data_IF_018686038012
#
_entry.id   IF_018686038012
#
_cell.length_a   1.000
_cell.length_b   1.000
_cell.length_c   1.000
_cell.angle_alpha   90.00
_cell.angle_beta   90.00
_cell.angle_gamma   90.00
#
_symmetry.space_group_name_H-M   'P 1'
#
loop_
_entity.id
_entity.type
_entity.pdbx_description
1 polymer ?
#
# COMPACT_ATOMS: atom_id res chain seq x y z
N UNK A 1 -5.65 20.96 17.89
CA UNK A 1 -4.68 19.37 17.90
C UNK A 1 -4.54 18.87 19.45
N UNK A 2 -3.39 19.98 19.05
CA UNK A 2 -3.06 20.39 20.93
C UNK A 2 -3.66 20.47 21.71
N UNK A 3 -5.06 21.25 22.08
CA UNK A 3 -5.19 20.77 23.45
C UNK A 3 -6.00 19.32 23.73
N UNK A 4 -6.48 18.95 22.40
CA UNK A 4 -6.76 17.50 22.52
C UNK A 4 -6.10 16.89 22.53
N UNK A 5 -4.25 16.51 22.89
CA UNK A 5 -3.22 15.96 22.92
C UNK A 5 -3.15 16.19 24.28
N UNK A 6 -3.53 17.31 24.90
CA UNK A 6 -3.42 17.12 26.40
C UNK A 6 -4.74 16.60 27.35
N UNK A 7 -5.81 16.37 26.63
CA UNK A 7 -7.22 16.06 27.29
C UNK A 7 -7.01 14.30 27.27
N UNK A 8 -6.21 14.17 25.86
CA UNK A 8 -5.67 12.33 25.72
C UNK A 8 -5.84 11.61 27.22
N UNK A 9 -6.49 10.77 26.84
CA UNK A 9 -6.31 9.67 28.01
C UNK A 9 -4.89 8.82 28.01
N UNK A 10 -4.52 7.97 29.16
CA UNK A 10 -3.44 7.16 29.15
C UNK A 10 -3.75 6.18 28.40
N UNK A 11 -5.17 5.57 28.06
CA UNK A 11 -5.46 4.57 27.46
C UNK A 11 -4.72 4.44 25.87
N UNK A 12 -5.48 6.06 25.56
CA UNK A 12 -4.65 6.14 23.81
C UNK A 12 -3.32 6.39 23.54
N UNK A 13 -2.84 6.66 24.33
CA UNK A 13 -1.02 6.35 24.00
C UNK A 13 -0.79 5.16 23.84
N UNK A 14 -1.58 3.90 24.46
CA UNK A 14 -1.02 2.67 24.20
C UNK A 14 -1.78 2.17 23.03
N UNK A 15 -3.08 2.38 22.94
CA UNK A 15 -3.86 1.80 22.49
C UNK A 15 -3.53 2.47 20.91
N UNK A 16 -3.32 3.62 20.41
CA UNK A 16 -2.83 4.20 19.45
C UNK A 16 -1.67 4.73 19.04
N UNK A 17 -0.51 3.91 19.56
CA UNK A 17 0.78 5.06 19.54
C UNK A 17 1.11 5.85 18.45
N UNK A 18 1.07 5.17 17.14
CA UNK A 18 1.02 5.63 16.00
C UNK A 18 0.67 7.36 15.64
N UNK A 19 -1.07 7.54 16.65
CA UNK A 19 -1.38 8.13 16.03
C UNK A 19 -1.09 9.33 16.91
N UNK A 20 -0.76 8.98 18.00
CA UNK A 20 0.04 9.82 18.85
C UNK A 20 1.36 10.11 18.64
N UNK A 21 2.20 9.27 17.89
CA UNK A 21 3.57 9.44 17.77
C UNK A 21 3.34 10.99 16.21
N UNK A 22 2.58 10.43 15.49
CA UNK A 22 2.28 11.69 14.07
C UNK A 22 1.37 12.90 14.62
N UNK A 23 1.00 12.93 15.43
CA UNK A 23 0.56 14.26 16.56
C UNK A 23 1.34 15.12 17.01
N UNK A 24 1.90 14.42 17.79
CA UNK A 24 3.37 14.99 18.40
C UNK A 24 4.32 15.87 17.66
N UNK A 25 4.78 14.57 16.63
CA UNK A 25 5.89 15.05 15.66
C UNK A 25 5.20 16.83 14.79
N UNK A 26 4.01 17.07 15.05
CA UNK A 26 3.34 18.10 14.16
C UNK A 26 3.25 19.17 15.05
N UNK A 27 3.28 18.69 16.27
CA UNK A 27 2.11 19.99 17.57
C UNK A 27 2.90 20.97 17.26
N UNK A 28 2.27 21.89 17.52
CA UNK A 28 2.95 22.82 17.70
C UNK A 28 3.05 23.36 19.51
N UNK A 29 4.56 23.21 19.69
CA UNK A 29 4.83 23.54 21.07
C UNK A 29 3.89 24.61 21.81
N UNK A 30 4.42 25.85 21.16
CA UNK A 30 3.25 27.15 22.06
C UNK A 30 1.90 26.44 22.57
N UNK A 31 1.58 26.77 21.14
CA UNK A 31 -0.07 25.87 21.57
C UNK A 31 -0.24 24.56 22.80
N UNK A 32 0.55 23.73 22.24
CA UNK A 32 0.63 22.64 23.50
C UNK A 32 0.86 23.37 24.64
N UNK A 33 1.54 23.59 24.72
CA UNK A 33 2.40 24.26 26.30
C UNK A 33 1.09 25.23 27.02
N UNK A 34 0.53 25.98 25.70
CA UNK A 34 -0.67 26.69 26.54
C UNK A 34 -1.97 26.13 26.98
N UNK A 35 -2.16 24.92 25.85
CA UNK A 35 -3.15 24.58 26.52
C UNK A 35 -3.52 23.65 27.58
N UNK A 36 -1.70 22.82 27.66
CA UNK A 36 -1.14 22.30 28.89
C UNK A 36 -1.78 23.39 30.57
N UNK A 37 -0.99 24.35 30.07
CA UNK A 37 -1.20 25.60 31.65
C UNK A 37 -2.53 25.95 32.03
N UNK A 38 -3.28 25.93 30.77
CA UNK A 38 -5.01 26.12 31.02
C UNK A 38 -5.49 25.27 31.86
N UNK A 39 -5.17 23.96 31.66
CA UNK A 39 -6.15 22.57 32.02
C UNK A 39 -5.00 22.63 33.57
N UNK A 40 -4.11 23.19 33.80
CA UNK A 40 -3.41 22.56 35.08
C UNK A 40 -3.26 21.21 35.03
N UNK A 41 -2.88 20.16 34.30
CA UNK A 41 -2.99 18.71 34.49
C UNK A 41 -1.64 18.07 34.50
N UNK A 42 -0.99 18.40 35.52
CA UNK A 42 -0.05 18.05 35.99
C UNK A 42 0.62 16.53 35.18
N UNK A 43 -0.66 15.53 35.27
CA UNK A 43 -0.34 13.92 34.67
C UNK A 43 -0.42 13.73 33.28
N UNK A 44 -0.76 14.99 32.85
CA UNK A 44 -1.00 14.83 31.12
C UNK A 44 0.85 15.91 30.57
N UNK A 45 0.72 16.71 31.41
CA UNK A 45 2.39 17.20 31.37
C UNK A 45 3.26 16.15 31.30
N UNK A 46 3.50 15.67 32.52
CA UNK A 46 4.69 14.33 32.72
C UNK A 46 4.22 13.51 31.17
N UNK A 47 3.63 13.17 30.82
CA UNK A 47 3.09 11.89 29.87
C UNK A 47 3.55 12.71 28.35
N UNK A 48 3.23 13.75 28.03
CA UNK A 48 3.68 14.39 26.85
C UNK A 48 5.33 14.56 27.08
N UNK A 49 6.01 14.90 28.19
CA UNK A 49 7.34 15.13 28.13
C UNK A 49 7.99 13.57 28.00
N UNK A 50 7.16 12.61 28.57
CA UNK A 50 7.79 11.39 28.56
C UNK A 50 7.71 10.79 26.76
N UNK A 51 6.52 11.50 26.25
CA UNK A 51 6.62 10.79 24.70
C UNK A 51 7.48 11.97 23.78
N UNK A 52 7.99 12.74 24.40
CA UNK A 52 8.78 13.41 23.27
C UNK A 52 10.19 12.86 23.71
N UNK A 53 10.33 12.29 25.17
CA UNK A 53 11.62 11.53 25.25
C UNK A 53 11.40 10.42 24.27
N UNK A 54 11.05 9.45 24.56
CA UNK A 54 10.20 8.31 23.43
C UNK A 54 10.69 8.33 22.09
N UNK A 55 10.03 9.52 21.82
CA UNK A 55 10.44 9.79 19.94
C UNK A 55 11.41 10.60 19.79
N UNK A 56 12.93 10.34 20.85
CA UNK A 56 13.66 11.00 20.41
C UNK A 56 13.43 13.22 19.85
N UNK A 57 12.80 13.30 20.51
CA UNK A 57 12.29 14.86 20.84
C UNK A 57 12.79 15.77 21.93
N UNK A 58 14.19 15.60 22.24
CA UNK A 58 14.54 16.00 23.27
C UNK A 58 14.84 17.57 23.66
N UNK A 59 14.41 18.32 22.53
CA UNK A 59 14.68 19.65 22.75
C UNK A 59 12.66 19.73 22.93
N UNK A 60 11.64 19.15 22.29
CA UNK A 60 10.25 19.28 23.09
C UNK A 60 10.08 19.45 23.93
N UNK A 61 10.51 17.73 24.93
CA UNK A 61 10.69 17.42 25.70
C UNK A 61 10.87 18.73 26.81
N UNK A 62 12.37 19.08 27.00
CA UNK A 62 13.26 19.68 27.93
C UNK A 62 12.60 21.04 27.61
N UNK A 63 12.27 22.05 26.42
CA UNK A 63 11.20 23.19 26.77
C UNK A 63 9.78 22.84 27.38
N UNK A 64 8.79 21.78 27.18
CA UNK A 64 7.98 21.59 27.68
C UNK A 64 7.98 21.21 29.18
N UNK A 65 8.91 20.82 29.80
CA UNK A 65 9.39 20.55 31.31
C UNK A 65 9.82 21.80 31.91
N UNK A 66 10.80 23.04 30.97
CA UNK A 66 10.83 24.07 31.70
C UNK A 66 9.67 24.98 31.66
N UNK A 67 8.83 25.15 30.60
CA UNK A 67 7.81 26.02 30.68
C UNK A 67 6.74 25.56 32.05
N UNK A 68 6.41 24.22 31.88
CA UNK A 68 5.72 23.59 33.42
C UNK A 68 6.37 24.24 34.60
N UNK A 69 7.77 24.08 34.57
CA UNK A 69 8.24 23.97 36.13
C UNK A 69 8.24 25.77 36.27
N UNK A 70 8.59 26.58 35.46
CA UNK A 70 8.56 27.76 34.99
C UNK A 70 6.75 28.44 35.50
N UNK A 71 6.25 27.76 34.62
CA UNK A 71 4.68 28.04 35.33
C UNK A 71 4.13 27.60 37.03
N UNK A 72 5.09 26.87 37.92
CA UNK A 72 4.67 26.82 38.91
C UNK A 72 4.16 24.92 39.08
N UNK A 73 4.48 24.40 38.06
CA UNK A 73 4.06 22.91 38.43
C UNK A 73 5.02 22.49 39.09
N UNK A 74 4.60 21.92 40.58
CA UNK A 74 5.52 20.81 41.24
C UNK A 74 5.19 20.08 40.84
N UNK A 75 6.44 18.52 40.96
CA UNK A 75 7.01 17.58 40.29
C UNK A 75 6.49 17.23 38.96
N UNK A 76 7.29 17.62 38.08
CA UNK A 76 7.37 17.56 36.95
C UNK A 76 8.40 15.87 36.66
N UNK A 77 8.06 15.33 35.65
CA UNK A 77 8.76 14.29 35.39
C UNK A 77 8.59 13.63 33.85
N UNK A 78 9.22 13.26 33.29
CA UNK A 78 8.85 12.11 32.45
C UNK A 78 8.40 11.00 32.52
N UNK A 79 7.37 10.60 31.58
CA UNK A 79 6.64 9.08 32.22
C UNK A 79 6.19 8.66 30.74
N UNK A 80 6.90 7.62 30.68
CA UNK A 80 6.46 6.93 29.42
C UNK A 80 5.40 6.20 28.82
N UNK A 81 4.54 6.98 28.00
CA UNK A 81 3.23 6.78 27.72
C UNK A 81 2.92 5.60 27.46
N UNK A 82 4.28 4.73 26.07
CA UNK A 82 4.04 3.84 25.33
C UNK A 82 4.05 2.78 26.11
N UNK A 83 3.57 1.34 25.57
CA UNK A 83 3.68 -0.26 25.87
C UNK A 83 5.03 -0.51 25.12
N UNK A 84 5.64 -0.07 24.09
CA UNK A 84 6.27 -0.32 22.87
C UNK A 84 7.55 1.24 22.95
N UNK A 85 8.24 0.75 22.32
CA UNK A 85 9.40 2.06 21.79
C UNK A 85 8.31 2.29 20.06
N UNK A 86 8.27 3.82 19.85
CA UNK A 86 7.50 3.44 18.99
C UNK A 86 8.95 3.41 17.89
N UNK A 87 8.55 3.28 16.33
CA UNK A 87 9.24 3.36 15.67
C UNK A 87 9.29 5.00 14.60
N UNK A 88 10.50 5.28 14.63
CA UNK A 88 10.85 6.86 14.10
C UNK A 88 11.21 6.49 12.40
N UNK A 89 10.64 6.56 11.57
CA UNK A 89 10.99 6.92 10.41
C UNK A 89 10.30 8.01 10.27
N UNK A 90 11.19 8.58 8.81
CA UNK A 90 10.94 9.91 8.13
C UNK A 90 11.96 10.67 8.57
N UNK A 91 12.50 11.68 7.86
CA UNK A 91 13.81 12.46 7.99
C UNK A 91 13.72 13.73 7.67
N UNK A 92 12.59 13.71 6.57
CA UNK A 92 12.68 15.00 5.93
C UNK A 92 11.54 15.57 6.48
N UNK A 93 11.78 16.94 7.02
CA UNK A 93 10.86 18.07 7.24
C UNK A 93 9.62 18.11 5.88
N UNK A 94 8.76 17.75 6.14
CA UNK A 94 7.61 18.36 4.69
C UNK A 94 6.71 17.02 4.64
N UNK A 95 6.87 15.55 5.03
CA UNK A 95 6.19 14.63 4.31
C UNK A 95 4.78 14.32 4.76
N UNK A 96 3.93 14.13 4.44
CA UNK A 96 2.59 14.14 4.97
C UNK A 96 2.72 13.27 5.97
N UNK A 97 1.67 13.41 6.96
CA UNK A 97 1.25 12.11 8.48
C UNK A 97 0.67 10.97 7.56
N UNK A 98 0.19 10.63 6.73
CA UNK A 98 0.05 9.43 5.56
C UNK A 98 0.78 9.13 5.14
N UNK A 99 1.75 9.45 4.69
CA UNK A 99 3.27 8.69 4.06
C UNK A 99 4.11 8.35 5.08
N UNK A 100 4.21 8.94 6.59
CA UNK A 100 4.89 8.81 7.85
C UNK A 100 4.24 7.67 8.33
N UNK A 101 2.64 7.12 8.44
CA UNK A 101 2.11 5.94 8.83
C UNK A 101 2.59 4.87 8.09
N UNK A 102 2.24 5.05 6.33
CA UNK A 102 3.18 4.03 5.57
C UNK A 102 3.94 3.48 6.11
N UNK A 103 4.93 4.07 6.02
CA UNK A 103 6.29 3.67 6.60
C UNK A 103 6.95 2.93 7.45
N UNK A 104 6.15 3.80 8.72
CA UNK A 104 5.89 3.16 10.00
C UNK A 104 5.11 1.69 10.08
N UNK A 105 4.07 1.53 9.33
CA UNK A 105 2.92 0.17 9.30
C UNK A 105 4.26 -0.62 8.09
N UNK A 106 4.76 -0.61 7.25
CA UNK A 106 5.71 -0.91 6.38
C UNK A 106 6.85 -2.03 7.64
N UNK A 107 7.60 -0.84 8.34
CA UNK A 107 7.93 -1.47 9.26
C UNK A 107 7.86 -2.79 10.51
N UNK A 108 6.26 -2.12 11.05
CA UNK A 108 5.51 -3.22 11.89
C UNK A 108 5.31 -4.57 11.09
N UNK A 109 5.05 -4.49 9.88
CA UNK A 109 4.72 -5.85 9.01
C UNK A 109 5.88 -6.43 8.48
N UNK A 110 6.70 -6.13 8.03
CA UNK A 110 7.73 -6.88 7.57
C UNK A 110 8.38 -8.14 7.85
N UNK A 111 8.35 -8.26 9.55
CA UNK A 111 9.08 -9.33 9.93
C UNK A 111 7.97 -10.38 9.82
N UNK A 112 6.61 -9.96 9.76
CA UNK A 112 5.67 -10.69 9.39
C UNK A 112 5.33 -11.48 7.99
N UNK A 113 5.98 -11.04 7.45
CA UNK A 113 6.16 -11.40 5.73
C UNK A 113 7.19 -12.48 6.12
N UNK A 114 8.32 -11.82 6.34
CA UNK A 114 9.92 -13.00 6.19
C UNK A 114 9.52 -13.83 6.72
N UNK A 115 8.88 -14.28 8.39
CA UNK A 115 8.66 -15.39 9.25
C UNK A 115 7.95 -16.19 8.27
N UNK A 116 6.45 -15.69 7.70
CA UNK A 116 6.01 -16.40 7.05
C UNK A 116 6.61 -17.30 5.77
N UNK A 117 7.66 -16.58 5.06
CA UNK A 117 8.83 -17.19 3.53
C UNK A 117 9.87 -17.86 3.97
N UNK A 118 9.69 -18.06 5.62
CA UNK A 118 11.16 -18.59 5.69
C UNK A 118 11.94 -19.59 5.24
N UNK A 119 10.46 -20.73 4.86
CA UNK A 119 10.26 -22.38 4.23
C UNK A 119 10.57 -22.12 2.89
N UNK A 120 10.36 -20.94 2.52
CA UNK A 120 9.48 -20.77 0.99
C UNK A 120 10.69 -20.17 -0.04
N UNK A 121 11.81 -21.04 -0.14
CA UNK A 121 12.88 -19.85 -1.59
C UNK A 121 11.97 -20.10 -2.52
N UNK A 122 13.05 -19.11 -3.41
CA UNK A 122 12.45 -18.93 -5.05
C UNK A 122 12.49 -20.25 -6.04
N UNK A 123 11.74 -20.03 -6.56
CA UNK A 123 11.63 -21.67 -7.48
C UNK A 123 12.69 -21.41 -8.82
N UNK A 124 13.00 -19.89 -9.44
CA UNK A 124 14.10 -20.26 -10.36
C UNK A 124 14.86 -19.06 -9.76
N UNK A 125 15.82 -18.91 -10.83
CA UNK A 125 16.37 -17.71 -10.74
C UNK A 125 16.10 -16.94 -12.00
N UNK A 126 15.71 -15.45 -11.66
CA UNK A 126 15.25 -15.04 -12.96
C UNK A 126 15.76 -14.40 -13.54
N UNK A 127 17.19 -14.71 -13.21
CA UNK A 127 18.17 -13.80 -14.62
C UNK A 127 18.86 -15.19 -15.39
N UNK A 128 19.00 -16.26 -15.12
CA UNK A 128 19.37 -17.22 -15.53
C UNK A 128 18.72 -17.82 -15.90
N UNK A 129 17.02 -17.94 -15.83
CA UNK A 129 15.72 -18.75 -16.60
C UNK A 129 15.44 -17.20 -17.97
N UNK A 130 15.34 -18.31 -19.14
CA UNK A 130 15.33 -16.81 -19.99
C UNK A 130 13.89 -15.97 -19.88
N UNK A 131 13.60 -15.33 -20.89
CA UNK A 131 12.78 -14.42 -20.58
C UNK A 131 10.96 -14.87 -21.11
N UNK A 132 11.64 -15.96 -22.38
CA UNK A 132 10.64 -16.99 -23.21
C UNK A 132 10.17 -17.36 -22.04
N UNK A 133 10.45 -18.16 -21.13
CA UNK A 133 10.18 -19.44 -20.49
C UNK A 133 9.46 -18.50 -19.46
N UNK A 134 9.77 -17.49 -18.84
CA UNK A 134 8.98 -16.40 -17.62
C UNK A 134 7.79 -16.16 -18.43
N UNK A 135 7.55 -15.54 -19.99
CA UNK A 135 6.26 -15.06 -20.67
C UNK A 135 5.57 -16.46 -20.39
N UNK A 136 5.99 -17.68 -21.24
CA UNK A 136 4.82 -18.89 -20.96
C UNK A 136 4.89 -19.17 -20.04
N UNK A 137 5.56 -19.20 -18.92
CA UNK A 137 4.77 -19.50 -17.76
C UNK A 137 3.88 -18.17 -17.49
N UNK A 138 3.85 -17.29 -17.56
CA UNK A 138 2.82 -16.01 -16.76
C UNK A 138 1.63 -16.26 -17.79
N UNK A 139 1.99 -16.46 -19.46
CA UNK A 139 1.34 -16.91 -20.50
C UNK A 139 -0.26 -18.44 -19.85
N UNK A 140 0.38 -19.04 -20.02
CA UNK A 140 -0.24 -19.91 -19.32
C UNK A 140 -1.02 -20.27 -18.29
N UNK A 141 -1.29 -18.99 -17.42
CA UNK A 141 -2.18 -18.62 -15.96
C UNK A 141 -2.82 -17.52 -16.58
N UNK A 142 -2.48 -17.11 -17.47
CA UNK A 142 -3.38 -15.90 -17.94
C UNK A 142 -5.05 -15.66 -17.98
N UNK A 143 -5.72 -17.23 -18.65
CA UNK A 143 -6.78 -16.91 -18.50
C UNK A 143 -7.23 -17.24 -17.61
N UNK A 144 -7.04 -17.88 -16.50
CA UNK A 144 -7.82 -18.32 -15.30
C UNK A 144 -7.15 -16.66 -14.80
N UNK A 145 -5.96 -16.11 -14.11
CA UNK A 145 -5.46 -14.78 -14.38
C UNK A 145 -6.34 -13.85 -13.84
N UNK A 146 -6.87 -13.70 -15.68
CA UNK A 146 -7.65 -12.84 -15.97
C UNK A 146 -9.13 -12.70 -15.38
N UNK A 147 -9.84 -14.10 -15.54
CA UNK A 147 -11.28 -14.50 -15.12
C UNK A 147 -11.00 -14.09 -13.74
N UNK A 148 -10.35 -14.46 -12.78
CA UNK A 148 -10.41 -14.47 -11.29
C UNK A 148 -10.08 -12.71 -10.67
N UNK A 149 -9.28 -11.70 -11.32
CA UNK A 149 -8.90 -11.08 -11.34
C UNK A 149 -9.99 -10.20 -11.70
N UNK A 150 -10.75 -10.16 -12.49
CA UNK A 150 -11.78 -9.29 -13.01
C UNK A 150 -13.06 -9.57 -12.21
N UNK A 151 -13.17 -11.05 -11.68
CA UNK A 151 -14.31 -11.06 -11.47
C UNK A 151 -14.65 -10.88 -9.65
N UNK A 152 -13.33 -10.55 -9.12
CA UNK A 152 -12.99 -10.22 -7.63
C UNK A 152 -13.93 -8.93 -7.60
N UNK A 153 -13.43 -7.77 -8.57
CA UNK A 153 -13.73 -6.57 -8.91
C UNK A 153 -15.14 -6.27 -9.36
N UNK A 154 -16.06 -7.60 -9.61
CA UNK A 154 -17.18 -7.79 -10.08
C UNK A 154 -17.81 -7.74 -11.45
N UNK A 155 -16.87 -7.60 -11.93
CA UNK A 155 -16.74 -7.51 -13.52
C UNK A 155 -17.87 -9.32 -14.03
N UNK A 156 -18.61 -9.17 -15.17
CA UNK A 156 -19.06 -10.81 -16.02
C UNK A 156 -18.46 -10.90 -17.30
N UNK A 157 -17.12 -11.42 -16.95
CA UNK A 157 -16.34 -11.81 -18.23
C UNK A 157 -16.24 -13.21 -18.10
N UNK A 158 -16.35 -14.18 -19.04
CA UNK A 158 -16.51 -15.11 -19.65
C UNK A 158 -15.37 -15.68 -19.81
N UNK A 159 -14.91 -17.12 -19.98
CA UNK A 159 -13.26 -17.62 -20.23
C UNK A 159 -13.12 -17.56 -21.45
N UNK A 160 -14.09 -17.76 -22.35
CA UNK A 160 -13.89 -17.92 -24.03
C UNK A 160 -13.60 -16.55 -24.57
N UNK A 161 -14.41 -15.13 -23.55
CA UNK A 161 -13.81 -13.91 -23.98
C UNK A 161 -12.67 -13.64 -23.79
N UNK A 162 -12.21 -14.13 -22.90
CA UNK A 162 -10.93 -13.81 -22.20
C UNK A 162 -9.71 -14.61 -23.65
N UNK A 163 -10.12 -15.71 -23.62
CA UNK A 163 -9.24 -16.58 -24.82
C UNK A 163 -9.27 -15.62 -26.12
N UNK A 164 -10.54 -15.38 -26.55
CA UNK A 164 -10.78 -14.81 -27.56
C UNK A 164 -9.81 -13.66 -27.61
N UNK A 165 -9.77 -12.74 -26.65
CA UNK A 165 -8.87 -11.42 -26.78
C UNK A 165 -7.57 -12.13 -26.96
N UNK A 166 -6.87 -12.87 -26.05
CA UNK A 166 -5.62 -13.25 -25.97
C UNK A 166 -5.15 -13.64 -27.34
N UNK A 167 -6.07 -14.23 -28.23
CA UNK A 167 -5.93 -14.59 -29.46
C UNK A 167 -6.01 -14.23 -30.36
N UNK A 168 -6.11 -12.85 -30.02
CA UNK A 168 -6.04 -11.76 -31.17
C UNK A 168 -7.64 -11.62 -31.97
N UNK A 169 -8.72 -12.70 -31.71
CA UNK A 169 -9.89 -12.37 -32.78
C UNK A 169 -10.84 -11.65 -32.00
N UNK A 170 -10.34 -10.62 -31.62
CA UNK A 170 -12.17 -10.01 -31.12
C UNK A 170 -11.90 -8.64 -31.76
N UNK A 171 -13.89 -8.37 -31.91
CA UNK A 171 -14.25 -7.13 -32.49
C UNK A 171 -15.28 -6.47 -31.68
N UNK A 172 -15.42 -5.53 -31.75
CA UNK A 172 -15.90 -4.71 -30.75
C UNK A 172 -17.61 -4.46 -31.47
N UNK A 173 -17.77 -4.81 -32.71
CA UNK A 173 -18.68 -4.74 -33.66
C UNK A 173 -19.85 -5.98 -33.19
N UNK A 174 -19.44 -6.67 -32.30
CA UNK A 174 -20.24 -7.81 -32.35
C UNK A 174 -20.93 -8.09 -30.67
N UNK A 175 -21.29 -6.71 -30.18
CA UNK A 175 -21.93 -6.63 -28.64
C UNK A 175 -22.76 -6.49 -28.77
N UNK A 176 -24.30 -6.37 -28.48
CA UNK A 176 -25.31 -5.71 -28.55
C UNK A 176 -25.93 -4.67 -27.33
N UNK A 177 -25.47 -5.08 -25.96
CA UNK A 177 -25.57 -4.76 -24.73
C UNK A 177 -24.42 -3.86 -24.18
N UNK A 178 -25.07 -2.57 -23.58
CA UNK A 178 -23.51 -1.74 -23.30
C UNK A 178 -23.18 -2.39 -21.47
N UNK A 179 -23.67 -3.02 -20.88
CA UNK A 179 -23.14 -3.76 -19.73
C UNK A 179 -21.92 -5.08 -20.33
N UNK A 180 -22.34 -5.55 -21.02
CA UNK A 180 -21.39 -7.03 -21.68
C UNK A 180 -20.48 -6.19 -22.52
N UNK A 181 -20.57 -4.94 -23.14
CA UNK A 181 -19.59 -3.76 -23.92
C UNK A 181 -18.50 -3.68 -22.57
N UNK A 182 -19.08 -2.73 -21.77
CA UNK A 182 -18.40 -2.56 -20.61
C UNK A 182 -17.35 -3.47 -19.92
N UNK A 183 -17.96 -5.05 -19.82
CA UNK A 183 -17.07 -6.42 -19.17
C UNK A 183 -15.84 -6.49 -20.25
N UNK A 184 -16.76 -6.42 -21.21
CA UNK A 184 -15.41 -7.04 -22.51
C UNK A 184 -14.08 -6.15 -22.57
N UNK A 185 -14.47 -4.42 -22.62
CA UNK A 185 -13.42 -3.75 -22.30
C UNK A 185 -12.57 -4.01 -21.52
N UNK A 186 -12.93 -3.82 -20.24
CA UNK A 186 -12.34 -3.99 -18.98
C UNK A 186 -11.23 -5.58 -19.21
N UNK A 187 -11.81 -6.95 -19.70
CA UNK A 187 -11.15 -7.74 -20.07
C UNK A 187 -9.66 -7.17 -21.07
N UNK A 188 -10.54 -6.74 -22.25
CA UNK A 188 -9.18 -5.77 -23.38
C UNK A 188 -8.49 -5.33 -22.45
N UNK A 189 -8.74 -4.39 -21.79
CA UNK A 189 -7.91 -3.70 -20.51
C UNK A 189 -6.68 -4.83 -19.81
N UNK A 190 -7.43 -5.26 -19.60
CA UNK A 190 -6.55 -6.48 -18.77
C UNK A 190 -5.48 -7.02 -19.13
N UNK A 191 -5.95 -7.60 -20.56
CA UNK A 191 -5.10 -8.05 -21.40
C UNK A 191 -3.60 -6.88 -21.60
N UNK A 192 -4.29 -5.77 -22.52
CA UNK A 192 -3.13 -4.58 -22.70
C UNK A 192 -2.37 -4.50 -21.31
N UNK A 193 -3.10 -4.70 -19.92
CA UNK A 193 -2.13 -4.22 -18.82
C UNK A 193 -0.99 -5.72 -18.78
N UNK A 194 -1.50 -6.92 -18.84
CA UNK A 194 -0.79 -7.39 -18.43
C UNK A 194 0.61 -8.07 -19.66
N UNK A 195 0.24 -7.79 -20.84
CA UNK A 195 1.50 -7.43 -22.20
C UNK A 195 2.10 -6.24 -21.51
N UNK A 196 2.06 -5.19 -20.58
CA UNK A 196 3.11 -4.41 -20.24
C UNK A 196 3.95 -4.61 -19.43
N UNK A 197 3.08 -5.62 -18.11
CA UNK A 197 3.87 -6.53 -17.47
C UNK A 197 4.91 -7.35 -17.95
N UNK A 198 4.36 -7.95 -19.78
CA UNK A 198 5.79 -9.31 -19.76
C UNK A 198 6.85 -7.81 -20.57
N UNK A 199 6.36 -6.59 -20.92
CA UNK A 199 7.10 -5.84 -21.69
C UNK A 199 8.20 -5.22 -20.64
N UNK A 200 8.18 -4.69 -19.62
CA UNK A 200 8.58 -4.45 -17.60
C UNK A 200 9.36 -5.60 -17.69
N UNK A 201 8.71 -6.79 -17.65
CA UNK A 201 9.85 -7.93 -17.12
C UNK A 201 10.73 -8.58 -17.98
N UNK A 202 10.65 -7.91 -19.29
CA UNK A 202 11.75 -8.22 -20.17
C UNK A 202 13.07 -7.12 -20.29
N UNK A 203 12.91 -5.90 -19.80
CA UNK A 203 13.51 -4.56 -19.53
C UNK A 203 14.18 -5.10 -18.09
N UNK A 204 13.76 -5.79 -17.61
CA UNK A 204 14.28 -5.70 -15.79
C UNK A 204 15.26 -7.01 -16.15
N UNK A 205 14.90 -8.21 -17.14
CA UNK A 205 15.62 -9.27 -17.54
C UNK A 205 17.08 -9.21 -18.34
N UNK A 206 17.53 -7.84 -18.55
CA UNK A 206 18.67 -7.38 -18.28
C UNK A 206 19.91 -7.87 -17.55
N UNK A 207 20.40 -6.98 -17.92
CA UNK A 207 21.25 -7.01 -16.30
C UNK A 207 20.98 -6.83 -15.01
N UNK A 208 20.98 -7.73 -14.19
CA UNK A 208 21.03 -7.87 -12.55
C UNK A 208 21.72 -6.34 -11.84
N UNK A 209 22.57 -6.15 -12.24
CA UNK A 209 24.10 -4.96 -11.96
C UNK A 209 23.07 -3.68 -12.38
N UNK A 210 22.14 -3.80 -13.61
CA UNK A 210 21.42 -2.33 -14.21
C UNK A 210 19.40 -2.60 -13.69
N UNK A 211 19.42 -3.57 -12.48
CA UNK A 211 18.26 -3.44 -11.86
C UNK A 211 17.87 -2.67 -11.18
N UNK A 212 16.85 -1.46 -11.85
CA UNK A 212 16.24 -0.37 -11.02
C UNK A 212 14.87 -0.69 -10.64
N UNK A 213 14.71 -1.06 -9.64
CA UNK A 213 13.65 -1.48 -8.89
C UNK A 213 12.44 -0.19 -9.06
N UNK A 214 13.02 0.72 -8.08
CA UNK A 214 12.28 2.13 -8.37
C UNK A 214 11.58 2.40 -9.37
N UNK A 215 12.50 3.11 -10.78
CA UNK A 215 11.92 3.39 -12.06
C UNK A 215 11.13 2.21 -12.37
N UNK A 216 11.53 0.76 -12.27
CA UNK A 216 10.28 0.10 -13.03
C UNK A 216 8.95 -0.07 -12.01
N UNK A 217 9.17 0.01 -10.69
CA UNK A 217 7.79 -0.18 -10.11
C UNK A 217 6.86 1.25 -10.77
N UNK A 218 7.57 2.61 -10.37
CA UNK A 218 7.61 3.92 -11.21
C UNK A 218 6.54 4.05 -12.40
N UNK A 219 7.21 3.43 -13.38
CA UNK A 219 6.81 3.11 -14.78
C UNK A 219 5.41 2.37 -14.54
N UNK A 220 5.79 1.64 -14.18
CA UNK A 220 4.63 -0.16 -14.55
C UNK A 220 3.32 0.47 -13.71
N UNK A 221 3.46 1.15 -12.49
CA UNK A 221 2.45 1.47 -11.74
C UNK A 221 1.39 2.29 -12.85
N UNK A 222 2.22 3.05 -13.43
CA UNK A 222 1.44 4.14 -14.98
C UNK A 222 1.18 3.57 -15.79
N UNK A 223 1.93 2.38 -16.48
CA UNK A 223 1.83 1.54 -17.59
C UNK A 223 0.76 0.68 -17.30
N UNK A 224 0.68 -0.11 -16.43
CA UNK A 224 -0.70 -0.78 -16.08
C UNK A 224 -1.87 -0.12 -15.45
N UNK A 225 -2.06 0.56 -15.01
CA UNK A 225 -3.11 1.58 -14.78
C UNK A 225 -3.70 2.16 -16.19
N UNK A 226 -2.51 3.04 -16.88
CA UNK A 226 -3.40 3.33 -18.19
C UNK A 226 -3.92 1.94 -19.14
N UNK A 227 -3.08 1.51 -19.21
CA UNK A 227 -3.82 -0.02 -20.05
C UNK A 227 -5.08 -0.55 -19.63
N UNK A 228 -5.00 -0.36 -18.28
CA UNK A 228 -6.61 -1.29 -17.63
C UNK A 228 -7.88 -0.55 -18.43
N UNK A 229 -7.68 0.94 -18.47
CA UNK A 229 -8.52 1.62 -18.97
C UNK A 229 -8.88 2.50 -20.16
N UNK A 230 -7.55 2.30 -21.14
CA UNK A 230 -7.87 2.65 -22.67
C UNK A 230 -8.54 2.20 -23.18
N UNK A 231 -9.31 0.93 -23.37
CA UNK A 231 -10.44 0.43 -24.08
C UNK A 231 -11.55 1.40 -23.45
N UNK A 232 -11.75 1.83 -22.51
CA UNK A 232 -13.04 2.19 -22.02
C UNK A 232 -12.45 4.05 -22.30
N UNK A 233 -11.89 4.31 -22.49
CA UNK A 233 -11.44 5.82 -23.14
C UNK A 233 -11.56 5.92 -24.42
N UNK A 234 -11.11 4.99 -25.38
CA UNK A 234 -11.24 4.86 -26.52
C UNK A 234 -12.91 5.18 -27.00
N UNK A 235 -13.77 3.98 -26.33
CA UNK A 235 -15.05 4.10 -26.16
C UNK A 235 -15.90 5.06 -25.59
N UNK A 236 -14.79 6.05 -25.52
CA UNK A 236 -15.46 7.36 -24.80
C UNK A 236 -16.41 7.16 -23.54
N UNK A 237 -16.69 6.11 -22.67
CA UNK A 237 -16.94 5.47 -21.31
C UNK A 237 -16.51 6.30 -20.37
N UNK A 238 -14.88 6.11 -20.78
CA UNK A 238 -13.99 7.27 -19.24
C UNK A 238 -13.56 8.30 -20.29
N UNK A 239 -13.64 9.30 -19.09
CA UNK A 239 -12.91 10.39 -19.70
C UNK A 239 -10.87 10.78 -19.83
N UNK A 240 -10.25 10.80 -21.16
CA UNK A 240 -9.11 10.84 -21.18
C UNK A 240 -8.17 11.69 -19.75
N UNK A 241 -8.73 12.51 -19.22
CA UNK A 241 -8.16 13.46 -18.11
C UNK A 241 -8.11 12.40 -16.59
N UNK A 242 -9.44 11.22 -16.79
CA UNK A 242 -9.27 10.55 -15.59
C UNK A 242 -7.89 9.62 -15.54
N UNK A 243 -7.29 9.76 -16.98
CA UNK A 243 -5.91 8.53 -16.65
C UNK A 243 -5.05 9.71 -16.54
N UNK A 244 -4.55 10.59 -15.84
CA UNK A 244 -3.80 11.64 -15.86
C UNK A 244 -3.47 11.61 -14.05
N UNK A 245 -2.74 11.08 -13.70
CA UNK A 245 -2.52 11.16 -12.21
C UNK A 245 -3.31 10.16 -10.81
N UNK A 246 -3.34 11.05 -10.17
CA UNK A 246 -3.82 10.41 -8.61
C UNK A 246 -5.21 10.57 -8.19
N UNK A 247 -5.63 10.33 -7.85
CA UNK A 247 -7.43 10.58 -7.73
C UNK A 247 -7.43 12.07 -6.65
N UNK A 248 -8.73 12.76 -7.15
CA UNK A 248 -8.71 14.12 -6.66
C UNK A 248 -9.96 14.50 -5.61
N UNK A 249 -10.82 13.14 -5.59
CA UNK A 249 -11.36 13.19 -4.49
C UNK A 249 -11.26 12.04 -3.11
N UNK A 250 -12.38 12.04 -2.29
CA UNK A 250 -12.42 11.17 -1.06
C UNK A 250 -13.07 9.93 -1.93
N UNK A 251 -12.19 8.44 -0.92
CA UNK A 251 -13.05 7.71 -1.28
C UNK A 251 -13.40 6.80 -0.49
N UNK A 252 -14.23 5.54 -0.49
CA UNK A 252 -14.57 4.81 0.30
C UNK A 252 -14.27 3.10 0.00
N UNK A 253 -13.49 2.18 0.40
CA UNK A 253 -13.61 1.09 0.38
C UNK A 253 -14.83 0.43 0.79
N UNK A 254 -15.62 0.08 0.15
CA UNK A 254 -16.58 -1.22 0.17
C UNK A 254 -16.39 -2.36 1.00
N UNK A 255 -16.69 -2.58 1.92
CA UNK A 255 -16.89 -3.63 3.35
C UNK A 255 -15.34 -3.82 4.19
N UNK A 256 -14.70 -2.11 3.82
CA UNK A 256 -13.73 -2.15 4.42
C UNK A 256 -13.87 -1.21 5.76
N UNK A 257 -13.43 -1.03 7.05
CA UNK A 257 -13.29 0.17 8.34
C UNK A 257 -12.13 0.97 7.55
N UNK A 258 -11.03 0.59 7.45
CA UNK A 258 -9.91 1.29 6.76
C UNK A 258 -10.54 2.59 5.78
N UNK A 259 -9.87 3.77 6.00
CA UNK A 259 -10.26 4.78 4.90
C UNK A 259 -8.57 5.55 3.99
N UNK A 260 -8.81 5.17 3.52
CA UNK A 260 -7.68 5.70 2.69
C UNK A 260 -7.42 6.94 2.64
N UNK A 261 -6.14 7.69 2.54
CA UNK A 261 -5.60 8.48 2.44
C UNK A 261 -6.04 9.67 1.94
N UNK A 262 -6.33 11.16 2.60
CA UNK A 262 -6.52 12.39 1.57
C UNK A 262 -5.97 12.66 0.30
N UNK A 263 -6.54 12.95 -0.73
CA UNK A 263 -6.44 13.49 -1.98
C UNK A 263 -4.68 13.77 -2.07
N UNK A 264 -4.43 15.22 -1.01
CA UNK A 264 -3.37 15.63 -1.05
C UNK A 264 -2.47 15.03 -0.36
N UNK A 265 -2.24 14.00 -0.01
CA UNK A 265 -1.56 13.30 0.56
C UNK A 265 -0.99 12.42 -0.11
N UNK A 266 -1.66 11.75 -1.69
CA UNK A 266 -1.24 10.92 -2.40
C UNK A 266 0.74 10.83 -2.49
N UNK A 267 0.74 11.27 -3.60
CA UNK A 267 2.02 12.46 -3.53
C UNK A 267 3.00 11.54 -2.90
N UNK A 268 2.68 12.23 -1.57
CA UNK A 268 4.11 11.74 -0.97
C UNK A 268 3.90 10.08 0.02
N UNK A 269 2.65 9.48 0.09
CA UNK A 269 2.10 8.42 0.45
C UNK A 269 2.81 7.25 -0.77
N UNK A 270 2.53 7.45 -2.19
CA UNK A 270 3.45 6.77 -3.14
C UNK A 270 4.67 6.89 -3.21
N UNK A 271 4.96 8.20 -2.93
CA UNK A 271 6.46 8.43 -2.97
C UNK A 271 7.40 7.49 -2.35
N UNK A 272 6.81 7.69 -1.13
CA UNK A 272 6.68 6.43 0.63
C UNK A 272 6.69 5.04 0.03
N UNK A 273 5.95 4.78 -0.41
CA UNK A 273 5.54 3.26 -1.17
C UNK A 273 7.08 2.89 -1.91
N UNK A 274 7.03 3.45 -3.03
CA UNK A 274 7.86 3.59 -4.26
C UNK A 274 9.75 3.22 -3.39
N UNK A 275 10.18 4.37 -2.50
CA UNK A 275 11.33 4.13 -1.91
C UNK A 275 11.24 3.08 -0.63
N UNK A 276 9.86 2.50 -0.28
CA UNK A 276 9.93 1.23 0.63
C UNK A 276 10.47 0.01 -0.02
N UNK A 277 9.99 -0.28 -1.52
CA UNK A 277 9.44 -0.81 -2.47
C UNK A 277 10.87 -0.89 -2.73
N UNK A 278 11.92 -0.10 -2.98
CA UNK A 278 13.52 -0.27 -3.72
C UNK A 278 14.31 -0.38 -2.76
N UNK A 279 14.14 0.06 -1.39
CA UNK A 279 14.92 -0.54 -0.51
C UNK A 279 15.15 -1.82 0.24
N UNK A 280 14.14 -2.39 0.28
CA UNK A 280 13.27 -3.53 0.62
C UNK A 280 14.67 -4.27 0.13
N UNK A 281 14.75 -5.51 1.13
CA UNK A 281 15.89 -6.46 0.31
C UNK A 281 15.09 -7.58 -0.09
N UNK A 282 14.26 -8.38 0.35
CA UNK A 282 13.63 -9.54 0.12
C UNK A 282 12.18 -9.15 -0.70
N UNK A 283 12.59 -9.60 -2.10
CA UNK A 283 11.27 -10.06 -2.95
C UNK A 283 9.96 -10.14 -2.72
N UNK A 284 10.11 -11.10 -1.80
CA UNK A 284 8.54 -11.60 -1.19
C UNK A 284 7.82 -10.42 -0.18
N UNK A 285 8.96 -9.83 0.58
CA UNK A 285 8.41 -8.70 1.20
C UNK A 285 8.00 -7.37 0.31
N UNK A 286 8.65 -6.75 -1.09
CA UNK A 286 8.47 -6.20 -1.86
C UNK A 286 7.20 -6.14 -2.50
N UNK A 287 6.65 -7.46 -2.70
CA UNK A 287 5.46 -7.99 -3.48
C UNK A 287 4.49 -7.85 -2.40
N UNK A 288 4.30 -8.47 -1.32
CA UNK A 288 3.21 -8.59 -0.31
C UNK A 288 2.73 -7.14 0.25
N UNK A 289 3.57 -6.65 0.56
CA UNK A 289 3.69 -5.16 1.46
C UNK A 289 3.35 -4.70 0.25
N UNK A 290 4.16 -4.44 -0.75
CA UNK A 290 4.16 -3.45 -1.92
C UNK A 290 2.45 -3.47 -2.66
N UNK A 291 1.65 -4.72 -2.77
CA UNK A 291 0.55 -4.64 -2.81
C UNK A 291 -0.51 -4.55 -1.60
N UNK A 292 -0.41 -4.89 -0.74
CA UNK A 292 -1.14 -4.24 0.41
C UNK A 292 -1.14 -2.88 1.09
N UNK A 293 0.16 -2.28 0.45
CA UNK A 293 -0.13 -0.44 0.69
C UNK A 293 -0.62 0.06 -0.80
N UNK A 294 -0.58 -0.29 -1.68
CA UNK A 294 -1.06 -0.17 -2.94
C UNK A 294 -2.79 0.00 -2.79
N UNK A 295 -3.51 -1.24 -2.22
CA UNK A 295 -4.96 -0.71 -1.84
C UNK A 295 -4.74 -0.38 -0.54
N UNK A 296 -4.18 -0.05 0.36
CA UNK A 296 -4.50 0.90 1.52
C UNK A 296 -3.72 2.42 1.25
N UNK A 297 -3.61 2.49 0.18
CA UNK A 297 -2.88 3.88 0.13
C UNK A 297 -4.31 4.59 -1.15
N UNK A 298 -4.55 3.38 -2.23
CA UNK A 298 -5.60 3.72 -3.53
C UNK A 298 -5.73 4.82 -4.04
N UNK A 299 -4.71 4.81 -4.94
CA UNK A 299 -3.61 6.17 -4.98
C UNK A 299 -4.94 6.26 -6.60
N UNK A 300 -5.68 5.43 -6.68
CA UNK A 300 -6.69 5.95 -8.47
C UNK A 300 -8.41 5.85 -7.90
N UNK A 301 -9.31 6.35 -8.81
CA UNK A 301 -10.59 6.32 -8.59
C UNK A 301 -11.12 5.02 -9.03
N UNK A 302 -10.80 3.80 -9.73
CA UNK A 302 -11.03 2.32 -10.41
C UNK A 302 -9.63 1.97 -10.35
N UNK A 303 -9.45 0.31 -10.27
CA UNK A 303 -8.18 -0.67 -10.77
C UNK A 303 -7.52 -0.84 -9.60
N UNK A 304 -7.60 0.27 -8.84
CA UNK A 304 -6.37 -0.27 -7.18
C UNK A 304 -5.98 -1.91 -6.86
N UNK A 305 -7.07 -2.48 -7.18
CA UNK A 305 -6.73 -3.98 -6.94
C UNK A 305 -6.19 -4.69 -7.71
N UNK A 306 -6.90 -4.19 -9.20
CA UNK A 306 -6.06 -5.14 -10.36
C UNK A 306 -4.36 -4.68 -10.23
N UNK A 307 -3.99 -3.14 -10.39
CA UNK A 307 -2.80 -2.88 -10.16
C UNK A 307 -2.31 -3.34 -9.32
N UNK A 308 -2.23 -3.37 -7.92
CA UNK A 308 -2.31 -4.16 -6.61
C UNK A 308 -1.63 -5.51 -7.21
N UNK A 309 -2.59 -6.02 -7.56
CA UNK A 309 -2.31 -7.55 -8.42
C UNK A 309 -0.93 -8.01 -9.30
N UNK A 310 -1.53 -7.05 -10.09
CA UNK A 310 0.27 -6.49 -11.18
C UNK A 310 1.36 -6.35 -10.52
N UNK A 311 1.58 -5.34 -9.54
CA UNK A 311 2.22 -5.04 -8.77
C UNK A 311 3.12 -6.33 -8.30
N UNK A 312 2.35 -6.85 -7.42
CA UNK A 312 2.62 -8.22 -6.61
C UNK A 312 3.13 -9.36 -7.72
N UNK A 313 2.73 -9.52 -8.66
CA UNK A 313 3.54 -10.68 -9.39
C UNK A 313 4.16 -10.27 -10.14
N UNK A 314 4.93 -8.80 -10.65
CA UNK A 314 5.53 -8.22 -10.98
C UNK A 314 6.91 -8.66 -10.36
N UNK A 315 6.65 -8.34 -8.90
CA UNK A 315 7.51 -8.22 -7.65
C UNK A 315 8.24 -9.82 -7.16
N UNK A 316 6.94 -10.59 -7.50
CA UNK A 316 7.46 -11.72 -7.25
C UNK A 316 8.09 -12.81 -8.64
N UNK A 317 7.85 -12.29 -9.75
CA UNK A 317 8.70 -13.16 -10.62
C UNK A 317 9.89 -12.49 -10.55
N UNK A 318 10.29 -11.76 -10.57
CA UNK A 318 11.44 -10.70 -10.22
C UNK A 318 12.32 -11.33 -9.35
N UNK A 319 11.55 -11.89 -8.09
CA UNK A 319 12.26 -12.35 -7.02
C UNK A 319 12.00 -13.77 -7.15
N UNK A 320 12.11 -15.09 -8.38
CA UNK A 320 11.89 -15.72 -8.82
C UNK A 320 10.55 -17.03 -8.13
N UNK A 321 10.14 -16.16 -8.11
CA UNK A 321 8.83 -16.62 -7.57
C UNK A 321 7.39 -17.09 -8.83
N UNK A 322 6.77 -17.81 -8.94
CA UNK A 322 5.88 -17.86 -9.77
C UNK A 322 4.57 -17.10 -9.73
N UNK A 323 4.15 -16.82 -11.37
CA UNK A 323 3.07 -16.00 -11.35
C UNK A 323 2.09 -16.31 -10.38
N UNK A 324 0.91 -15.70 -9.40
CA UNK A 324 0.42 -15.92 -8.53
C UNK A 324 -1.63 -15.86 -8.64
N UNK A 325 -2.01 -16.26 -8.83
CA UNK A 325 -3.44 -15.90 -8.88
C UNK A 325 -4.46 -16.44 -8.13
N UNK A 326 -4.63 -15.28 -7.75
CA UNK A 326 -5.93 -15.11 -6.38
C UNK A 326 -7.03 -15.50 -7.10
N UNK A 327 -7.68 -16.55 -6.85
CA UNK A 327 -9.09 -17.40 -7.27
C UNK A 327 -10.43 -16.40 -6.44
N UNK A 328 -11.44 -16.70 -7.39
CA UNK A 328 -12.35 -15.95 -6.90
C UNK A 328 -13.49 -16.25 -6.11
N UNK A 329 -13.23 -17.83 -6.00
CA UNK A 329 -13.30 -18.45 -4.49
C UNK A 329 -12.83 -18.28 -3.05
N UNK A 330 -12.00 -17.92 -3.41
CA UNK A 330 -11.31 -17.52 -2.00
C UNK A 330 -11.85 -15.57 -1.76
N UNK A 331 -12.01 -14.78 -2.93
CA UNK A 331 -12.51 -13.77 -2.17
C UNK A 331 -12.48 -13.30 -1.05
N UNK A 332 -13.55 -14.09 0.04
CA UNK A 332 -13.86 -13.99 1.23
C UNK A 332 -12.41 -13.69 2.17
N UNK A 333 -11.75 -14.80 1.77
CA UNK A 333 -10.65 -15.02 2.98
C UNK A 333 -9.54 -13.97 2.42
N UNK A 334 -9.59 -13.49 1.23
CA UNK A 334 -8.52 -12.29 0.75
C UNK A 334 -9.10 -11.11 1.28
N UNK A 335 -10.19 -10.73 0.87
CA UNK A 335 -10.82 -9.36 1.38
C UNK A 335 -10.27 -9.40 3.16
N UNK A 336 -10.51 -10.68 4.01
CA UNK A 336 -10.27 -10.53 4.78
C UNK A 336 -9.22 -10.47 5.95
N UNK A 337 -8.17 -10.95 4.71
CA UNK A 337 -6.91 -10.85 5.13
C UNK A 337 -6.10 -9.54 5.36
N UNK A 338 -6.86 -9.16 4.06
CA UNK A 338 -6.58 -7.85 3.87
C UNK A 338 -6.94 -6.49 4.44
N UNK A 339 -7.96 -6.39 5.44
CA UNK A 339 -8.91 -5.90 6.13
C UNK A 339 -7.94 -6.15 7.79
N UNK A 340 -7.42 -7.38 7.83
CA UNK A 340 -6.51 -8.08 9.11
C UNK A 340 -5.50 -6.99 9.12
N UNK A 341 -4.86 -6.34 7.95
CA UNK A 341 -3.66 -6.05 7.66
C UNK A 341 -3.69 -4.37 7.70
N UNK A 342 -4.54 -3.88 7.25
CA UNK A 342 -5.27 -2.76 7.06
C UNK A 342 -5.77 -1.84 8.07
N UNK A 343 -6.28 -2.75 8.79
CA UNK A 343 -6.82 -1.98 10.75
C UNK A 343 -6.40 -2.64 12.10
N UNK A 344 -6.10 -4.47 11.61
CA UNK A 344 -5.23 -4.95 12.85
C UNK A 344 -3.76 -4.74 12.82
N UNK A 345 -3.36 -4.06 11.59
CA UNK A 345 -1.82 -4.32 11.12
C UNK A 345 -1.02 -5.37 11.80
N UNK A 346 -2.05 -6.70 10.83
CA UNK A 346 -1.47 -8.08 11.14
C UNK A 346 -1.10 -8.46 9.46
N UNK A 347 -0.05 -8.55 8.99
CA UNK A 347 0.08 -8.91 7.51
C UNK A 347 0.26 -10.42 7.18
N UNK A 348 0.56 -11.59 8.55
CA UNK A 348 0.57 -12.39 8.15
C UNK A 348 -0.50 -13.31 7.86
N UNK A 349 -1.28 -12.94 8.08
CA UNK A 349 -2.84 -14.00 6.87
C UNK A 349 -2.62 -13.36 6.12
N UNK A 350 -2.69 -12.08 5.43
CA UNK A 350 -2.35 -12.03 4.25
C UNK A 350 -1.31 -12.24 3.06
N UNK A 351 0.09 -12.49 3.69
CA UNK A 351 1.28 -13.59 3.50
C UNK A 351 0.99 -14.70 3.00
N UNK A 352 0.48 -15.42 4.40
CA UNK A 352 -0.23 -16.81 4.37
C UNK A 352 -1.12 -17.12 3.56
N UNK A 353 -1.90 -16.14 2.99
CA UNK A 353 -3.15 -16.34 1.80
C UNK A 353 -2.49 -16.68 0.50
N UNK A 354 -1.24 -15.17 0.63
CA UNK A 354 -0.86 -15.49 -0.83
C UNK A 354 0.43 -16.50 -1.22
N UNK A 355 1.30 -17.11 -0.02
CA UNK A 355 2.15 -18.34 0.18
C UNK A 355 1.15 -19.38 -0.56
N UNK A 356 -0.10 -19.75 -0.14
CA UNK A 356 -0.76 -20.76 -0.13
C UNK A 356 -1.28 -20.67 -1.17
N UNK A 357 -1.84 -19.27 -2.37
CA UNK A 357 -2.13 -19.52 -3.89
C UNK A 357 -1.14 -19.85 -4.38
N UNK A 358 0.54 -19.76 -4.20
CA UNK A 358 1.21 -20.44 -4.80
C UNK A 358 1.38 -21.60 -5.10
N UNK A 359 0.83 -22.33 -4.36
CA UNK A 359 0.54 -24.07 -4.41
C UNK A 359 0.17 -24.18 -5.28
#
# INVERSE_FOLDING_TARGET
MESALVETGPQTFKANPLNIQLALQRADLSLLSEALLTTKNLASGNRLIGAYEQLKMKAESRKLQTIMEGAGFEGVKWVNPFDHTPIIVGASRGESPSAIRVRILWQEMRQDVIEVFDDFPPRFDFFERSIEEIHAMMSSLYVSDAYNSLSIEGYKVMPELIECLSNGDWSPDTIQKDKEQKDALAARGYYDAFNKVKGLLREAHGDRESLDIRYLVDVGLTDWFTALFNPCVDAGIINRLDLAGFRKVPIYIRTSMHVPPASEQLMDCMEALKELIANEEYFVVKAILGHLFLGYIHPFSDGNGRTARFLMNFLLVIGGYPWTVIKLKNRTQYLSALESASVGKNAKLFAEFVKQSMQ
#
